data_IF_604148866972
#
_entry.id   IF_604148866972
#
_cell.length_a   1.000
_cell.length_b   1.000
_cell.length_c   1.000
_cell.angle_alpha   90.00
_cell.angle_beta   90.00
_cell.angle_gamma   90.00
#
_symmetry.space_group_name_H-M   'P 1'
#
loop_
_entity.id
_entity.type
_entity.pdbx_description
1 polymer ?
#
# COMPACT_ATOMS: atom_id res chain seq x y z
N UNK A 1 -73.86 -9.43 -4.90
CA UNK A 1 -73.74 -10.87 -4.69
C UNK A 1 -72.35 -11.16 -5.07
N UNK A 2 -71.48 -11.26 -3.95
CA UNK A 2 -70.34 -11.33 -3.97
C UNK A 2 -70.36 -13.29 -4.18
N UNK A 3 -69.86 -13.76 -5.81
CA UNK A 3 -69.31 -15.30 -5.68
C UNK A 3 -68.62 -16.14 -4.83
N UNK A 4 -69.27 -17.06 -3.82
CA UNK A 4 -68.54 -17.92 -3.03
C UNK A 4 -67.37 -18.28 -3.93
N UNK A 5 -65.71 -17.88 -3.76
CA UNK A 5 -64.57 -19.03 -4.64
C UNK A 5 -65.15 -20.32 -4.19
N UNK A 6 -64.95 -20.83 -4.69
CA UNK A 6 -64.66 -22.97 -4.92
C UNK A 6 -63.25 -23.13 -4.51
N UNK A 7 -63.18 -24.13 -4.33
CA UNK A 7 -61.85 -25.46 -4.39
C UNK A 7 -61.41 -25.65 -6.18
N UNK A 8 -62.86 -25.72 -6.26
CA UNK A 8 -62.21 -25.56 -8.12
C UNK A 8 -62.01 -24.80 -8.26
N UNK A 9 -62.76 -23.18 -8.35
CA UNK A 9 -61.92 -22.14 -9.09
C UNK A 9 -60.80 -21.60 -8.54
N UNK A 10 -59.76 -22.17 -7.60
CA UNK A 10 -58.57 -22.14 -7.20
C UNK A 10 -57.58 -23.39 -7.77
N UNK A 11 -57.83 -24.82 -8.07
CA UNK A 11 -57.75 -24.68 -9.14
C UNK A 11 -57.84 -24.91 -10.54
N UNK A 12 -58.48 -24.26 -11.10
CA UNK A 12 -58.21 -23.57 -12.35
C UNK A 12 -57.36 -22.06 -12.70
N UNK A 13 -57.67 -21.87 -11.33
CA UNK A 13 -56.55 -20.12 -11.47
C UNK A 13 -54.79 -20.60 -11.25
N UNK A 14 -55.13 -21.63 -10.73
CA UNK A 14 -53.54 -22.57 -10.70
C UNK A 14 -53.34 -22.97 -12.39
N UNK A 15 -53.74 -23.53 -12.76
CA UNK A 15 -54.00 -24.05 -14.30
C UNK A 15 -53.85 -23.26 -15.57
N UNK A 16 -54.61 -21.99 -15.15
CA UNK A 16 -54.40 -20.66 -15.71
C UNK A 16 -53.18 -19.84 -16.00
N UNK A 17 -52.17 -20.49 -14.97
CA UNK A 17 -51.05 -20.12 -14.60
C UNK A 17 -49.65 -21.25 -14.63
N UNK A 18 -49.76 -21.88 -15.64
CA UNK A 18 -49.28 -23.10 -15.59
C UNK A 18 -48.66 -24.17 -14.83
N UNK A 19 -49.89 -24.09 -13.44
CA UNK A 19 -49.37 -25.29 -12.20
C UNK A 19 -50.65 -25.67 -11.55
N UNK A 20 -50.18 -25.71 -10.33
CA UNK A 20 -51.49 -26.89 -9.78
C UNK A 20 -51.65 -26.45 -8.24
N UNK A 21 -52.87 -26.53 -7.90
CA UNK A 21 -53.35 -26.27 -6.12
C UNK A 21 -53.32 -27.56 -5.64
N UNK A 22 -52.61 -27.82 -4.29
CA UNK A 22 -52.26 -29.33 -4.06
C UNK A 22 -53.24 -29.30 -2.57
N UNK A 23 -54.11 -28.34 -2.36
CA UNK A 23 -54.58 -28.66 -1.56
C UNK A 23 -56.01 -28.91 -1.00
N UNK A 24 -56.50 -29.99 -0.42
CA UNK A 24 -57.68 -30.77 -0.93
C UNK A 24 -59.29 -29.89 -0.20
N UNK A 25 -58.82 -28.81 0.59
CA UNK A 25 -59.52 -28.15 1.18
C UNK A 25 -59.75 -26.51 0.67
N UNK A 26 -60.14 -25.62 0.67
CA UNK A 26 -60.50 -24.44 0.42
C UNK A 26 -61.88 -23.92 1.57
N UNK A 27 -61.24 -23.07 2.68
CA UNK A 27 -62.08 -22.16 3.66
C UNK A 27 -62.11 -21.21 3.26
N UNK A 28 -61.04 -20.07 3.14
CA UNK A 28 -61.56 -18.86 3.11
C UNK A 28 -60.12 -18.32 1.84
N UNK A 29 -59.61 -17.15 1.29
CA UNK A 29 -59.13 -16.55 0.47
C UNK A 29 -58.16 -16.07 1.20
N UNK A 30 -58.16 -15.69 2.78
CA UNK A 30 -56.96 -15.47 3.60
C UNK A 30 -56.12 -16.77 3.78
N UNK A 31 -56.83 -17.77 4.20
CA UNK A 31 -55.92 -18.45 4.71
C UNK A 31 -54.71 -19.53 3.81
N UNK A 32 -53.43 -19.82 3.69
CA UNK A 32 -52.93 -20.45 2.60
C UNK A 32 -53.07 -21.66 1.88
N UNK A 33 -53.09 -22.02 0.69
CA UNK A 33 -53.11 -22.54 -0.03
C UNK A 33 -51.45 -23.40 -0.64
N UNK A 34 -51.75 -24.58 -0.77
CA UNK A 34 -50.44 -25.40 -1.31
C UNK A 34 -50.38 -25.21 -2.55
N UNK A 35 -49.41 -24.64 -3.16
CA UNK A 35 -49.10 -24.47 -4.78
C UNK A 35 -48.23 -25.17 -5.38
N UNK A 36 -48.45 -25.39 -6.89
CA UNK A 36 -47.06 -26.18 -7.61
C UNK A 36 -47.25 -25.22 -8.83
N UNK A 37 -45.79 -24.86 -9.61
CA UNK A 37 -45.85 -24.28 -11.31
C UNK A 37 -45.28 -25.34 -12.02
N UNK A 38 -45.21 -24.85 -13.14
CA UNK A 38 -44.75 -26.12 -14.29
C UNK A 38 -42.98 -26.22 -14.27
N UNK A 39 -41.89 -25.84 -13.47
CA UNK A 39 -40.72 -25.84 -12.66
C UNK A 39 -41.17 -26.87 -11.45
N UNK A 40 -42.06 -27.51 -11.46
CA UNK A 40 -42.28 -28.31 -9.76
C UNK A 40 -41.87 -27.60 -8.84
N UNK A 41 -41.93 -26.37 -8.35
CA UNK A 41 -41.78 -25.64 -7.17
C UNK A 41 -43.30 -25.91 -6.53
N UNK A 42 -42.52 -26.01 -5.38
CA UNK A 42 -44.09 -25.80 -4.20
C UNK A 42 -43.94 -24.69 -3.30
N UNK A 43 -45.08 -24.35 -3.17
CA UNK A 43 -45.10 -22.75 -1.83
C UNK A 43 -46.59 -22.91 -1.35
N UNK A 44 -46.48 -22.30 -0.31
CA UNK A 44 -48.28 -21.91 0.53
C UNK A 44 -48.16 -20.69 0.45
N UNK A 45 -49.43 -20.42 -0.38
CA UNK A 45 -50.20 -18.71 -1.13
C UNK A 45 -51.33 -18.77 0.29
N UNK A 46 -51.79 -17.72 0.20
CA UNK A 46 -53.32 -17.25 -0.06
C UNK A 46 -53.64 -16.96 -1.33
N UNK A 47 -55.30 -17.41 -1.20
CA UNK A 47 -55.49 -16.92 -2.85
C UNK A 47 -55.84 -15.87 -3.21
N UNK A 48 -55.94 -14.31 -2.05
CA UNK A 48 -55.83 -13.20 -2.57
C UNK A 48 -54.96 -12.65 -3.52
N UNK A 49 -53.74 -12.87 -2.51
CA UNK A 49 -52.50 -12.67 -3.27
C UNK A 49 -51.99 -13.27 -4.29
N UNK A 50 -52.72 -14.56 -4.90
CA UNK A 50 -52.78 -14.89 -6.10
C UNK A 50 -53.27 -14.36 -7.39
N UNK A 51 -54.70 -13.91 -6.88
CA UNK A 51 -55.69 -13.74 -7.64
C UNK A 51 -54.91 -12.00 -7.93
N UNK A 52 -54.93 -11.24 -7.04
CA UNK A 52 -54.69 -9.85 -7.18
C UNK A 52 -53.67 -9.20 -6.73
N UNK A 53 -52.32 -10.04 -7.28
CA UNK A 53 -50.91 -9.78 -7.47
C UNK A 53 -50.53 -10.62 -8.61
N UNK A 54 -49.40 -10.11 -9.43
CA UNK A 54 -49.38 -10.10 -11.11
C UNK A 54 -47.70 -11.28 -10.46
N UNK A 55 -47.90 -11.52 -9.58
CA UNK A 55 -46.36 -12.52 -8.80
C UNK A 55 -47.17 -13.99 -8.47
N UNK A 56 -46.75 -15.08 -9.12
CA UNK A 56 -47.49 -16.81 -8.98
C UNK A 56 -46.33 -17.21 -8.63
N UNK A 57 -44.85 -18.33 -8.61
CA UNK A 57 -43.90 -18.74 -8.36
C UNK A 57 -43.10 -17.69 -7.82
N UNK A 58 -42.84 -17.66 -6.57
CA UNK A 58 -42.07 -16.56 -5.81
C UNK A 58 -40.61 -17.10 -6.22
N UNK A 59 -39.94 -18.75 -6.44
CA UNK A 59 -38.98 -19.01 -7.15
C UNK A 59 -38.63 -18.54 -8.42
N UNK A 60 -39.50 -18.71 -9.35
CA UNK A 60 -39.74 -18.55 -11.04
C UNK A 60 -39.58 -16.86 -11.01
N UNK A 61 -40.05 -16.14 -10.26
CA UNK A 61 -40.05 -14.49 -9.89
C UNK A 61 -38.83 -14.49 -9.16
N UNK A 62 -37.75 -15.08 -9.00
CA UNK A 62 -36.42 -14.55 -8.61
C UNK A 62 -36.75 -14.24 -6.95
N UNK A 63 -37.73 -14.37 -6.34
CA UNK A 63 -37.64 -14.40 -4.92
C UNK A 63 -37.80 -15.10 -3.97
N UNK A 64 -37.41 -16.34 -3.83
CA UNK A 64 -36.91 -17.31 -3.26
C UNK A 64 -36.55 -18.08 -3.61
N UNK A 65 -35.39 -18.49 -3.93
CA UNK A 65 -34.67 -19.55 -4.06
C UNK A 65 -33.30 -20.04 -3.38
N UNK A 66 -33.00 -20.77 -2.84
CA UNK A 66 -31.53 -21.19 -2.30
C UNK A 66 -31.47 -21.68 -1.06
N UNK A 67 -32.40 -21.57 0.23
CA UNK A 67 -32.12 -21.86 1.11
C UNK A 67 -31.85 -22.98 1.89
N UNK A 68 -32.91 -24.52 1.37
CA UNK A 68 -32.44 -25.73 1.74
C UNK A 68 -31.22 -26.70 0.82
N UNK A 69 -31.28 -26.61 -0.71
CA UNK A 69 -30.32 -26.95 -0.99
C UNK A 69 -29.00 -26.80 -0.62
N UNK A 70 -29.01 -25.37 -0.34
CA UNK A 70 -27.63 -25.09 0.05
C UNK A 70 -27.22 -25.37 1.02
N UNK A 71 -28.12 -25.29 1.66
CA UNK A 71 -28.03 -25.96 3.25
C UNK A 71 -27.47 -27.50 3.03
N UNK A 72 -28.27 -28.17 2.60
CA UNK A 72 -27.68 -29.72 2.45
C UNK A 72 -26.18 -30.11 1.75
N UNK A 73 -25.88 -29.17 1.11
CA UNK A 73 -24.50 -28.77 0.19
C UNK A 73 -23.74 -28.70 1.41
N UNK A 74 -23.79 -27.35 1.88
CA UNK A 74 -22.81 -27.22 2.85
C UNK A 74 -22.66 -28.25 3.88
N UNK A 75 -23.83 -28.61 4.71
CA UNK A 75 -23.60 -29.93 5.42
C UNK A 75 -23.01 -31.06 4.81
N UNK A 76 -23.08 -31.40 3.88
CA UNK A 76 -22.04 -32.51 3.15
C UNK A 76 -20.81 -31.75 2.97
N UNK A 77 -20.47 -30.86 2.53
CA UNK A 77 -19.27 -30.07 2.71
C UNK A 77 -18.17 -30.17 3.63
N UNK A 78 -19.15 -30.33 5.13
CA UNK A 78 -18.52 -29.96 6.32
C UNK A 78 -18.40 -31.36 6.49
N UNK A 79 -18.52 -32.23 6.17
CA UNK A 79 -18.90 -33.88 7.09
C UNK A 79 -20.23 -34.27 7.70
N UNK A 80 -21.33 -33.50 7.44
CA UNK A 80 -22.81 -33.58 7.80
C UNK A 80 -24.24 -33.96 7.34
N UNK A 81 -25.03 -33.84 8.01
CA UNK A 81 -26.58 -33.95 7.07
C UNK A 81 -27.10 -32.74 7.58
N UNK A 82 -28.09 -32.42 7.13
CA UNK A 82 -29.22 -31.70 7.04
C UNK A 82 -30.52 -32.72 6.79
N UNK A 83 -31.15 -32.92 8.02
CA UNK A 83 -32.40 -33.83 8.15
C UNK A 83 -33.40 -33.37 7.90
N UNK A 84 -33.85 -32.01 8.16
CA UNK A 84 -34.72 -31.41 7.56
C UNK A 84 -35.18 -31.36 6.09
N UNK A 85 -36.68 -31.53 6.12
CA UNK A 85 -37.29 -31.67 4.53
C UNK A 85 -37.72 -30.72 3.90
N UNK A 86 -38.12 -29.37 4.60
CA UNK A 86 -38.62 -28.07 3.93
C UNK A 86 -37.96 -26.89 4.83
N UNK A 87 -37.95 -25.95 4.06
CA UNK A 87 -38.04 -24.31 5.09
C UNK A 87 -38.64 -23.35 4.44
N UNK A 88 -39.61 -23.10 4.90
CA UNK A 88 -40.48 -22.42 4.29
C UNK A 88 -40.55 -20.57 4.78
N UNK A 89 -39.47 -20.70 5.95
CA UNK A 89 -39.54 -18.80 6.38
C UNK A 89 -37.55 -19.12 6.99
N UNK A 90 -37.08 -17.94 6.82
CA UNK A 90 -35.90 -18.08 7.48
C UNK A 90 -35.15 -18.04 9.05
N UNK A 91 -36.53 -18.28 9.68
CA UNK A 91 -36.81 -18.69 11.43
C UNK A 91 -36.88 -19.81 11.14
N UNK A 92 -37.14 -20.30 10.66
CA UNK A 92 -37.49 -22.01 11.25
C UNK A 92 -36.46 -22.95 11.48
N UNK A 93 -36.55 -23.64 12.30
CA UNK A 93 -35.07 -24.19 12.58
C UNK A 93 -34.69 -26.01 12.15
N UNK A 94 -33.85 -25.57 11.37
CA UNK A 94 -33.44 -26.88 10.91
C UNK A 94 -32.59 -27.90 11.45
N UNK A 95 -32.81 -29.00 11.05
CA UNK A 95 -31.94 -30.31 12.33
C UNK A 95 -30.92 -30.69 11.74
N UNK A 96 -29.64 -30.54 12.21
CA UNK A 96 -28.78 -30.98 11.64
C UNK A 96 -28.04 -32.61 12.34
N UNK A 97 -27.14 -33.11 11.80
CA UNK A 97 -26.38 -34.11 12.01
C UNK A 97 -24.41 -34.09 12.13
N UNK A 98 -23.86 -34.20 12.77
CA UNK A 98 -22.60 -34.13 12.00
C UNK A 98 -21.92 -35.23 12.03
N UNK A 99 -20.80 -35.93 11.57
CA UNK A 99 -20.40 -36.96 11.14
C UNK A 99 -19.88 -37.78 12.50
N UNK A 100 -20.02 -36.96 13.64
CA UNK A 100 -20.00 -37.68 15.04
C UNK A 100 -20.73 -38.11 15.52
N UNK A 101 -22.17 -38.07 15.28
CA UNK A 101 -23.61 -38.30 15.64
C UNK A 101 -24.28 -37.40 16.21
N UNK A 102 -23.68 -36.49 16.25
CA UNK A 102 -24.23 -35.40 17.43
C UNK A 102 -25.27 -34.65 16.73
N UNK A 103 -26.67 -34.44 17.33
CA UNK A 103 -27.94 -34.02 16.18
C UNK A 103 -28.04 -32.52 17.55
N UNK A 104 -28.58 -31.39 16.34
CA UNK A 104 -28.68 -30.35 16.78
C UNK A 104 -29.51 -29.20 16.21
N UNK A 105 -30.53 -28.38 16.46
CA UNK A 105 -31.67 -27.74 15.80
C UNK A 105 -30.93 -25.94 15.73
N UNK A 106 -30.44 -25.64 14.73
CA UNK A 106 -30.14 -24.17 14.53
C UNK A 106 -31.02 -23.56 13.02
N UNK A 107 -31.05 -22.22 13.37
CA UNK A 107 -32.23 -21.43 12.27
C UNK A 107 -31.11 -21.81 11.00
N UNK A 108 -31.36 -21.26 10.24
CA UNK A 108 -31.04 -20.83 8.88
C UNK A 108 -30.20 -19.28 8.72
N UNK A 109 -30.69 -18.83 9.58
CA UNK A 109 -29.96 -17.40 9.81
C UNK A 109 -28.83 -17.15 10.67
N UNK A 110 -28.08 -18.55 11.37
CA UNK A 110 -26.99 -18.94 12.19
C UNK A 110 -25.97 -19.43 10.82
N UNK A 111 -26.13 -19.54 9.98
CA UNK A 111 -25.44 -19.80 8.90
C UNK A 111 -25.44 -18.93 7.80
N UNK A 112 -26.03 -17.63 8.07
CA UNK A 112 -25.87 -16.64 6.72
C UNK A 112 -24.47 -16.03 6.99
N UNK A 113 -24.01 -15.41 7.79
CA UNK A 113 -22.61 -15.09 7.88
C UNK A 113 -21.43 -16.19 7.36
N UNK A 114 -21.56 -17.41 7.57
CA UNK A 114 -20.88 -18.41 6.59
C UNK A 114 -20.75 -18.50 5.62
N UNK A 115 -21.95 -18.14 4.96
CA UNK A 115 -22.40 -18.46 3.37
C UNK A 115 -21.74 -16.43 2.79
N UNK A 116 -22.23 -15.52 3.63
CA UNK A 116 -21.40 -14.87 3.11
C UNK A 116 -20.52 -14.73 3.05
N UNK A 117 -19.57 -15.15 3.99
CA UNK A 117 -18.64 -15.56 4.28
C UNK A 117 -17.26 -16.05 2.78
N UNK A 118 -17.95 -17.05 2.45
CA UNK A 118 -18.12 -18.06 1.43
C UNK A 118 -17.72 -17.40 -0.13
N UNK A 119 -19.16 -17.19 0.10
CA UNK A 119 -19.49 -16.19 -1.29
C UNK A 119 -18.20 -14.85 -1.85
N UNK A 120 -17.80 -14.49 -0.94
CA UNK A 120 -16.58 -13.56 -1.09
C UNK A 120 -15.52 -14.41 -1.14
N UNK A 121 -15.00 -15.23 -0.93
CA UNK A 121 -14.00 -16.50 -0.83
C UNK A 121 -13.14 -15.75 0.91
N UNK A 122 -13.69 -15.36 1.49
CA UNK A 122 -13.85 -15.43 2.90
C UNK A 122 -14.00 -16.61 3.80
N UNK A 123 -13.52 -16.59 5.26
CA UNK A 123 -14.05 -17.17 6.09
C UNK A 123 -14.95 -16.59 6.96
N UNK A 124 -15.44 -16.54 8.19
CA UNK A 124 -15.65 -16.43 9.43
C UNK A 124 -15.24 -16.98 10.50
N UNK A 125 -14.87 -16.56 11.53
CA UNK A 125 -13.79 -16.93 12.77
C UNK A 125 -14.79 -17.22 14.00
N UNK A 126 -15.56 -16.49 14.41
CA UNK A 126 -16.35 -16.29 15.77
C UNK A 126 -17.26 -17.56 15.46
N UNK A 127 -17.34 -18.59 16.39
CA UNK A 127 -18.21 -19.11 17.00
C UNK A 127 -19.28 -18.72 17.26
N UNK A 128 -20.09 -17.95 17.64
CA UNK A 128 -21.11 -17.48 18.05
C UNK A 128 -21.63 -16.32 17.61
N UNK A 129 -22.57 -16.54 17.21
CA UNK A 129 -23.25 -15.32 16.28
C UNK A 129 -24.69 -15.44 16.47
N UNK A 130 -25.01 -13.96 16.87
CA UNK A 130 -25.68 -13.65 18.30
C UNK A 130 -27.25 -12.88 17.12
N UNK A 131 -26.83 -12.05 16.65
CA UNK A 131 -27.46 -11.31 15.64
C UNK A 131 -26.77 -10.25 14.85
N UNK A 132 -27.78 -9.69 13.77
CA UNK A 132 -26.99 -9.23 12.43
C UNK A 132 -26.00 -7.56 13.00
N UNK A 133 -26.19 -7.19 14.12
CA UNK A 133 -25.27 -5.66 14.81
C UNK A 133 -24.85 -6.36 15.53
N UNK A 134 -24.27 -8.03 15.88
CA UNK A 134 -23.20 -8.23 16.73
C UNK A 134 -22.04 -8.51 15.96
N UNK A 135 -20.71 -8.17 16.40
CA UNK A 135 -19.50 -8.16 15.61
C UNK A 135 -19.54 -9.50 15.73
N UNK A 136 -18.65 -10.05 14.35
CA UNK A 136 -18.26 -10.86 14.16
C UNK A 136 -16.68 -10.66 13.25
N UNK A 137 -16.01 -11.94 13.50
CA UNK A 137 -14.94 -12.27 13.04
C UNK A 137 -14.52 -12.54 11.96
N UNK A 138 -14.25 -11.77 10.92
CA UNK A 138 -14.05 -12.01 9.18
C UNK A 138 -12.45 -12.31 8.95
N UNK A 139 -12.56 -13.07 8.15
CA UNK A 139 -11.02 -13.89 7.47
C UNK A 139 -10.69 -13.68 6.04
N UNK A 140 -10.53 -12.97 4.99
CA UNK A 140 -10.94 -12.79 3.37
C UNK A 140 -9.11 -14.05 2.83
N UNK A 141 -10.03 -13.99 1.79
CA UNK A 141 -8.75 -15.10 0.84
C UNK A 141 -7.37 -14.30 0.97
N UNK A 142 -7.02 -13.34 1.36
CA UNK A 142 -5.71 -12.58 1.60
C UNK A 142 -5.13 -12.33 2.96
N UNK A 143 -6.38 -13.61 3.86
CA UNK A 143 -5.69 -13.57 5.44
C UNK A 143 -5.55 -12.25 6.13
N UNK A 144 -6.36 -11.39 5.45
CA UNK A 144 -6.65 -9.99 6.50
C UNK A 144 -7.76 -10.36 7.64
N UNK A 145 -7.48 -10.35 8.95
CA UNK A 145 -8.59 -10.29 10.11
C UNK A 145 -9.29 -8.99 10.49
N UNK A 146 -10.41 -8.85 10.34
CA UNK A 146 -10.99 -7.99 10.98
C UNK A 146 -12.36 -8.09 11.44
N UNK A 147 -12.97 -7.21 12.35
CA UNK A 147 -14.45 -7.04 12.74
C UNK A 147 -15.36 -6.35 12.33
N UNK A 148 -16.45 -6.78 11.81
CA UNK A 148 -17.68 -6.53 11.74
C UNK A 148 -18.90 -6.50 11.64
N UNK A 149 -20.05 -6.12 11.93
CA UNK A 149 -21.66 -7.10 11.57
C UNK A 149 -21.52 -7.26 10.71
N UNK A 150 -22.31 -8.46 10.46
CA UNK A 150 -23.28 -9.21 9.38
C UNK A 150 -24.30 -7.95 8.42
N UNK A 151 -24.95 -7.45 9.20
CA UNK A 151 -25.72 -6.37 8.70
C UNK A 151 -24.84 -5.07 7.59
N UNK A 152 -22.92 -4.48 8.73
CA UNK A 152 -22.40 -3.71 7.71
C UNK A 152 -21.70 -4.89 6.32
N UNK A 153 -21.57 -5.70 6.47
CA UNK A 153 -21.32 -6.83 5.36
C UNK A 153 -22.23 -7.22 4.45
N UNK A 154 -23.29 -7.38 4.78
CA UNK A 154 -24.82 -7.81 3.76
C UNK A 154 -25.41 -6.41 3.37
N UNK A 155 -25.97 -5.81 3.70
CA UNK A 155 -27.07 -4.83 3.62
C UNK A 155 -26.01 -3.75 3.66
N UNK A 156 -25.01 -2.90 3.68
CA UNK A 156 -24.36 -1.82 3.40
C UNK A 156 -22.89 -2.37 2.50
N UNK A 157 -22.93 -3.60 2.06
CA UNK A 157 -22.18 -4.45 1.09
C UNK A 157 -20.34 -3.98 1.26
N UNK A 158 -20.16 -3.96 2.56
CA UNK A 158 -18.89 -3.42 2.99
C UNK A 158 -18.24 -4.84 2.95
N UNK A 159 -16.87 -5.09 3.11
CA UNK A 159 -15.72 -6.27 3.27
C UNK A 159 -14.51 -5.77 3.81
N UNK A 160 -13.29 -6.62 3.80
CA UNK A 160 -12.76 -6.51 4.43
C UNK A 160 -12.69 -4.95 4.15
N UNK A 161 -11.65 -4.16 5.45
CA UNK A 161 -11.26 -2.57 4.78
C UNK A 161 -9.61 -2.44 4.07
N UNK A 162 -8.87 -3.99 4.22
CA UNK A 162 -8.05 -3.97 3.80
C UNK A 162 -7.82 -4.19 1.95
N UNK A 163 -9.09 -4.88 1.75
CA UNK A 163 -9.51 -4.43 1.02
C UNK A 163 -10.69 -4.01 0.09
N UNK A 164 -11.35 -3.17 0.82
CA UNK A 164 -12.13 -2.31 -0.20
C UNK A 164 -11.11 -0.97 -0.91
N UNK A 165 -11.20 -1.37 -2.12
CA UNK A 165 -10.89 -1.09 -3.58
C UNK A 165 -10.48 -1.74 -4.22
N UNK A 166 -10.84 -3.29 -4.24
CA UNK A 166 -9.84 -4.05 -4.88
C UNK A 166 -9.02 -4.70 -3.94
N UNK A 167 -8.75 -6.25 -4.88
CA UNK A 167 -7.36 -7.01 -4.09
C UNK A 167 -6.10 -6.17 -3.66
N UNK A 168 -5.02 -6.23 -3.13
CA UNK A 168 -3.60 -5.06 -3.25
C UNK A 168 -3.27 -5.49 -4.28
N UNK A 169 -3.43 -4.21 -5.17
CA UNK A 169 -3.54 -4.04 -6.68
C UNK A 169 -1.84 -4.44 -7.56
N UNK A 170 -1.24 -5.12 -6.06
CA UNK A 170 0.04 -5.49 -6.31
C UNK A 170 0.55 -6.20 -4.95
N UNK A 171 0.91 -7.56 -4.83
CA UNK A 171 1.68 -8.80 -4.61
C UNK A 171 3.18 -8.30 -3.90
N UNK A 172 3.97 -9.09 -2.87
CA UNK A 172 4.61 -8.98 -2.73
C UNK A 172 6.35 -9.48 -3.72
N UNK A 173 5.20 -9.91 -4.71
CA UNK A 173 5.45 -10.81 -6.21
C UNK A 173 5.90 -9.50 -6.88
N UNK A 174 4.89 -8.76 -7.65
CA UNK A 174 5.02 -7.71 -7.76
C UNK A 174 6.08 -6.40 -7.17
N UNK A 175 6.29 -6.33 -6.27
CA UNK A 175 7.21 -5.53 -5.86
C UNK A 175 8.57 -5.62 -5.81
N UNK A 176 9.15 -7.06 -5.88
CA UNK A 176 10.16 -7.76 -5.93
C UNK A 176 10.51 -7.68 -7.77
N UNK A 177 9.47 -8.00 -8.83
CA UNK A 177 9.81 -7.44 -9.50
C UNK A 177 9.98 -6.26 -10.23
N UNK A 178 9.20 -4.82 -9.36
CA UNK A 178 10.01 -3.78 -9.95
C UNK A 178 11.17 -3.51 -9.54
N UNK A 179 11.66 -4.05 -8.48
CA UNK A 179 13.16 -4.29 -7.98
C UNK A 179 14.33 -4.49 -8.79
N UNK A 180 13.57 -6.03 -9.44
CA UNK A 180 14.79 -6.68 -10.01
C UNK A 180 14.50 -5.61 -11.70
N UNK A 181 13.48 -4.83 -12.50
CA UNK A 181 13.79 -4.20 -12.88
C UNK A 181 13.90 -3.00 -13.09
N UNK A 182 14.56 -2.40 -11.81
CA UNK A 182 15.12 -1.35 -11.79
C UNK A 182 17.00 -1.42 -10.63
N UNK A 183 17.60 -2.94 -11.28
CA UNK A 183 18.61 -3.48 -10.99
C UNK A 183 18.84 -3.42 -9.61
N UNK A 184 17.33 -4.16 -8.38
CA UNK A 184 17.96 -4.19 -7.34
C UNK A 184 17.21 -5.23 -6.65
N UNK A 185 16.64 -5.46 -5.86
CA UNK A 185 15.63 -6.05 -4.27
C UNK A 185 15.20 -5.57 -3.30
N UNK A 186 14.32 -5.85 -3.03
CA UNK A 186 12.94 -5.60 -2.61
C UNK A 186 13.37 -6.95 -1.05
N UNK A 187 14.23 -6.09 0.36
CA UNK A 187 14.15 -6.96 1.11
C UNK A 187 13.29 -7.57 2.24
N UNK A 188 11.63 -6.51 1.94
CA UNK A 188 10.91 -7.09 2.94
C UNK A 188 10.11 -8.63 2.86
N UNK A 189 10.06 -9.00 3.91
CA UNK A 189 9.66 -10.55 3.71
C UNK A 189 7.86 -10.32 3.64
N UNK A 190 7.11 -9.07 3.87
CA UNK A 190 5.63 -8.75 4.30
C UNK A 190 5.29 -7.68 3.09
N UNK A 191 4.49 -7.79 2.24
CA UNK A 191 3.78 -6.61 2.10
C UNK A 191 2.44 -6.32 2.28
N UNK A 192 1.87 -5.72 3.26
CA UNK A 192 0.86 -5.10 3.45
C UNK A 192 0.20 -4.05 3.00
N UNK A 193 0.37 -2.91 2.17
CA UNK A 193 -0.24 -2.06 1.41
C UNK A 193 0.89 -1.00 0.79
N UNK A 194 0.25 -0.03 -0.25
CA UNK A 194 0.97 0.87 -0.77
C UNK A 194 1.45 1.29 0.02
N UNK A 195 1.17 1.80 1.18
CA UNK A 195 1.76 3.00 2.05
C UNK A 195 2.36 2.99 2.64
N UNK A 196 2.25 1.06 3.20
CA UNK A 196 3.32 0.72 4.15
C UNK A 196 4.89 0.89 3.31
N UNK A 197 5.68 1.08 4.46
CA UNK A 197 7.30 1.56 3.92
C UNK A 197 8.02 -0.16 3.87
N UNK A 198 8.51 -0.66 2.89
CA UNK A 198 9.20 -1.43 2.36
C UNK A 198 10.47 -1.31 2.24
N UNK A 199 11.58 -1.87 2.60
CA UNK A 199 13.16 -2.02 2.44
C UNK A 199 13.33 -2.20 1.10
N UNK A 200 14.32 -1.34 0.56
CA UNK A 200 14.68 -1.69 -0.86
C UNK A 200 16.38 -2.15 -0.65
N UNK A 201 16.78 -2.39 -1.76
CA UNK A 201 18.53 -2.90 -1.99
C UNK A 201 18.80 -2.06 -3.26
N UNK A 202 20.08 -1.58 -3.69
CA UNK A 202 19.94 -1.59 -5.55
C UNK A 202 21.38 -1.82 -5.91
N UNK A 203 21.72 -2.44 -6.80
CA UNK A 203 22.84 -2.62 -7.50
C UNK A 203 24.05 -1.76 -6.87
N UNK A 204 24.02 -0.59 -6.61
CA UNK A 204 25.45 -0.03 -6.03
C UNK A 204 25.60 -0.25 -4.50
N UNK A 205 24.81 -1.16 -3.63
CA UNK A 205 24.86 -1.32 -2.27
C UNK A 205 23.83 -0.86 -1.51
N UNK A 206 23.31 -0.01 -1.75
CA UNK A 206 22.51 1.17 -0.73
C UNK A 206 21.06 0.29 -0.45
N UNK A 207 21.04 0.36 0.91
CA UNK A 207 19.87 -0.10 1.41
C UNK A 207 18.61 1.88 1.57
N UNK A 208 17.61 1.15 1.84
CA UNK A 208 17.06 2.15 2.57
C UNK A 208 15.22 2.30 2.14
N UNK A 209 14.41 2.85 3.11
CA UNK A 209 12.92 2.66 3.93
C UNK A 209 11.87 3.07 2.40
N UNK A 210 11.29 2.75 1.57
CA UNK A 210 10.42 3.53 1.13
C UNK A 210 8.96 2.77 0.63
N UNK A 211 7.97 3.73 0.58
CA UNK A 211 6.52 2.95 0.38
C UNK A 211 6.46 2.49 -1.45
N UNK A 212 5.74 1.46 -1.33
CA UNK A 212 5.58 1.09 -2.60
C UNK A 212 5.23 2.13 -3.72
N UNK A 213 4.23 2.99 -3.44
CA UNK A 213 3.60 3.78 -4.14
C UNK A 213 4.31 4.54 -4.49
N UNK A 214 5.42 5.10 -3.59
CA UNK A 214 6.39 6.27 -4.46
C UNK A 214 7.33 5.47 -5.03
N UNK A 215 8.14 4.33 -4.91
CA UNK A 215 8.74 3.42 -5.70
C UNK A 215 8.47 3.52 -7.11
N UNK A 216 7.10 2.95 -7.27
CA UNK A 216 6.30 2.77 -8.55
C UNK A 216 5.92 4.37 -9.48
N UNK A 217 5.55 5.07 -8.59
CA UNK A 217 5.04 6.57 -9.13
C UNK A 217 6.16 7.37 -9.22
N UNK A 218 7.47 7.29 -8.30
CA UNK A 218 8.64 8.11 -8.45
C UNK A 218 9.63 8.12 -10.15
N UNK A 219 10.35 9.24 -10.10
CA UNK A 219 11.28 9.18 -11.53
C UNK A 219 12.62 8.43 -10.68
N UNK A 220 12.69 8.39 -9.51
CA UNK A 220 13.70 7.96 -8.97
C UNK A 220 13.81 6.88 -8.25
N UNK A 221 14.74 5.72 -8.58
CA UNK A 221 14.68 4.65 -8.06
C UNK A 221 15.43 4.28 -6.40
N UNK A 222 16.75 4.80 -6.09
CA UNK A 222 17.71 4.86 -5.11
C UNK A 222 17.91 6.22 -4.58
N UNK A 223 17.44 6.86 -3.48
CA UNK A 223 17.72 8.51 -3.41
C UNK A 223 18.94 8.34 -3.12
N UNK A 224 20.15 7.31 -2.74
CA UNK A 224 21.79 7.01 -3.04
C UNK A 224 22.17 7.85 -4.27
N UNK A 225 21.54 6.83 -5.56
CA UNK A 225 22.22 7.46 -6.62
C UNK A 225 21.54 8.24 -7.49
N UNK A 226 20.30 8.81 -6.67
CA UNK A 226 20.13 10.10 -7.87
C UNK A 226 20.24 10.96 -7.12
N UNK A 227 20.98 11.19 -6.25
CA UNK A 227 21.94 12.31 -5.52
C UNK A 227 20.93 13.17 -4.69
N UNK A 228 19.76 12.19 -4.16
CA UNK A 228 18.81 12.89 -3.44
C UNK A 228 18.72 12.56 -1.83
N UNK A 229 19.92 11.49 -1.28
CA UNK A 229 20.51 11.19 -0.28
C UNK A 229 21.89 12.10 0.47
N UNK A 230 21.52 12.75 0.81
CA UNK A 230 22.80 13.40 1.99
C UNK A 230 24.07 12.33 1.34
N UNK A 231 24.59 12.50 1.05
CA UNK A 231 25.61 12.05 0.34
C UNK A 231 26.96 11.12 1.86
N UNK A 232 27.06 10.21 1.65
CA UNK A 232 27.47 9.25 3.25
C UNK A 232 28.93 9.25 3.16
N UNK A 233 29.45 9.39 5.07
CA UNK A 233 30.63 9.65 5.01
C UNK A 233 31.48 8.40 4.22
N UNK A 234 31.17 7.70 4.03
CA UNK A 234 32.18 6.74 3.10
C UNK A 234 32.30 6.93 1.73
N UNK A 235 31.43 7.62 1.14
CA UNK A 235 31.90 8.20 -0.26
C UNK A 235 32.59 9.67 0.06
N UNK A 236 32.82 10.56 1.19
CA UNK A 236 34.10 11.45 1.36
C UNK A 236 35.08 10.78 1.47
N UNK A 237 35.21 9.68 2.37
CA UNK A 237 36.59 8.44 2.50
C UNK A 237 37.07 8.51 0.90
N UNK A 238 35.94 7.89 0.15
CA UNK A 238 36.35 7.66 -1.15
C UNK A 238 37.32 8.42 -2.17
N UNK A 239 36.25 9.79 -1.70
CA UNK A 239 36.71 10.81 -2.51
C UNK A 239 38.23 11.76 -2.09
N UNK A 240 38.21 11.80 -0.76
CA UNK A 240 39.74 11.58 -0.36
C UNK A 240 40.82 10.97 -0.75
N UNK A 241 40.63 9.31 -1.06
CA UNK A 241 41.19 8.20 -1.35
C UNK A 241 41.69 8.87 -2.60
N UNK A 242 40.73 9.10 -3.84
CA UNK A 242 41.04 9.36 -4.98
C UNK A 242 41.84 10.56 -5.31
N UNK A 243 42.13 11.55 -4.29
CA UNK A 243 42.89 12.51 -4.58
C UNK A 243 44.13 12.61 -3.61
N UNK A 244 44.41 11.58 -3.12
CA UNK A 244 45.98 11.57 -2.64
C UNK A 244 45.57 12.10 -1.14
N UNK A 245 44.50 12.09 -0.57
CA UNK A 245 44.46 12.70 0.95
C UNK A 245 43.23 12.28 1.99
N UNK A 246 43.01 11.45 3.14
CA UNK A 246 42.30 10.87 4.06
C UNK A 246 40.99 12.25 4.62
N UNK A 247 40.18 11.80 4.57
CA UNK A 247 39.29 12.40 5.37
C UNK A 247 38.72 11.99 6.85
N UNK A 248 39.07 13.06 7.69
CA UNK A 248 39.34 12.61 9.22
C UNK A 248 38.13 12.71 10.00
N UNK A 249 36.97 13.63 9.34
CA UNK A 249 35.55 13.28 9.80
C UNK A 249 35.03 11.48 10.16
N UNK A 250 34.53 11.62 11.57
CA UNK A 250 33.75 9.90 11.57
C UNK A 250 32.51 9.98 11.61
N UNK A 251 31.53 11.06 11.27
CA UNK A 251 30.27 10.94 11.43
C UNK A 251 30.29 11.87 10.27
N UNK A 252 29.00 11.78 9.74
CA UNK A 252 28.35 12.95 8.10
C UNK A 252 27.31 13.38 8.63
N UNK A 253 26.25 14.11 9.19
CA UNK A 253 24.74 14.53 9.65
C UNK A 253 24.09 15.08 8.18
N UNK A 254 24.46 16.09 7.23
CA UNK A 254 23.80 16.59 6.43
C UNK A 254 25.02 17.02 5.24
N UNK A 255 24.47 17.98 4.15
CA UNK A 255 24.96 18.76 3.03
C UNK A 255 25.71 19.65 4.06
N UNK A 256 24.72 20.57 4.92
CA UNK A 256 25.91 21.78 5.39
C UNK A 256 27.30 21.83 6.18
N UNK A 257 27.44 20.30 6.67
CA UNK A 257 28.05 20.03 8.08
C UNK A 257 29.56 19.83 6.84
N UNK A 258 30.34 20.27 7.67
CA UNK A 258 31.67 20.61 6.98
C UNK A 258 32.42 19.34 7.74
N UNK A 259 33.23 18.45 6.91
CA UNK A 259 34.16 17.47 6.95
C UNK A 259 35.69 17.42 7.10
N UNK A 260 36.25 17.23 8.35
CA UNK A 260 37.72 17.59 8.21
C UNK A 260 38.59 16.48 6.97
N UNK A 261 39.49 17.32 6.28
CA UNK A 261 40.05 16.84 5.14
C UNK A 261 41.10 17.32 5.15
N UNK A 262 42.41 15.72 5.21
CA UNK A 262 43.91 16.30 4.87
C UNK A 262 44.34 15.54 3.31
N UNK A 263 45.15 16.86 3.30
CA UNK A 263 45.74 15.93 2.20
C UNK A 263 47.32 15.40 1.70
N UNK A 264 48.00 15.22 0.87
CA UNK A 264 49.23 14.15 0.92
C UNK A 264 50.89 14.81 1.76
N UNK A 265 50.36 16.12 1.82
CA UNK A 265 51.46 17.37 2.48
C UNK A 265 51.17 17.34 3.68
N UNK A 266 49.68 17.23 4.50
CA UNK A 266 49.56 17.07 5.56
C UNK A 266 48.93 18.27 6.25
N UNK A 267 48.55 19.21 5.21
CA UNK A 267 47.49 20.28 5.29
C UNK A 267 46.12 19.90 5.99
N UNK A 268 45.66 20.05 6.76
CA UNK A 268 44.17 20.29 7.12
C UNK A 268 43.10 21.12 6.94
N UNK A 269 42.06 20.98 6.55
CA UNK A 269 41.07 21.91 6.43
C UNK A 269 39.63 21.65 6.19
N UNK A 270 38.50 22.51 6.68
CA UNK A 270 37.04 22.19 6.32
C UNK A 270 36.58 22.46 5.66
N UNK A 271 35.44 21.34 4.94
CA UNK A 271 34.81 22.06 3.71
C UNK A 271 33.71 21.07 3.85
N UNK A 272 32.50 21.28 2.72
CA UNK A 272 31.38 20.46 2.96
C UNK A 272 31.03 19.47 1.65
N UNK A 273 31.09 18.18 1.96
CA UNK A 273 31.45 17.44 0.54
C UNK A 273 30.83 17.36 -0.64
N UNK A 274 29.91 18.42 -0.59
CA UNK A 274 29.61 18.92 -1.80
C UNK A 274 30.45 20.09 -2.46
N UNK A 275 31.10 21.11 -1.59
CA UNK A 275 32.02 22.00 -2.14
C UNK A 275 32.95 21.25 -2.90
N UNK A 276 33.64 20.39 -2.30
CA UNK A 276 35.07 18.83 -2.56
C UNK A 276 34.56 18.74 -3.85
N UNK A 277 33.00 17.85 -3.99
CA UNK A 277 32.75 17.16 -5.01
C UNK A 277 32.54 17.99 -6.32
N UNK A 278 32.74 19.31 -6.68
CA UNK A 278 32.67 19.82 -7.48
C UNK A 278 33.25 21.07 -7.57
N UNK A 279 34.44 21.29 -6.71
CA UNK A 279 35.03 22.42 -7.04
C UNK A 279 36.59 21.47 -7.59
N UNK A 280 37.07 22.38 -8.46
CA UNK A 280 38.39 21.29 -9.32
C UNK A 280 39.40 21.44 -8.93
N UNK A 281 39.78 22.29 -7.19
CA UNK A 281 40.75 22.53 -6.57
C UNK A 281 40.70 21.59 -5.44
N UNK A 282 41.29 20.52 -5.40
CA UNK A 282 41.24 19.70 -4.27
C UNK A 282 41.70 20.25 -2.19
N UNK A 283 43.03 20.83 -2.83
CA UNK A 283 42.95 21.46 -1.47
C UNK A 283 43.34 23.35 -2.03
N UNK A 284 43.08 23.52 -0.59
CA UNK A 284 42.72 25.41 -1.26
C UNK A 284 44.52 26.17 -1.06
N UNK A 285 45.20 24.85 0.13
CA UNK A 285 46.56 25.66 0.31
C UNK A 285 47.49 25.63 -1.62
N UNK A 286 46.96 24.77 -2.49
CA UNK A 286 47.17 24.99 -3.57
C UNK A 286 46.73 25.66 -4.85
N UNK A 287 46.00 26.57 -4.29
CA UNK A 287 45.41 27.53 -5.37
C UNK A 287 46.23 28.53 -5.24
N UNK A 288 47.44 28.74 -4.82
CA UNK A 288 48.22 29.98 -4.64
C UNK A 288 49.88 29.28 -4.81
N UNK A 289 49.61 27.96 -5.52
CA UNK A 289 51.03 27.32 -5.33
C UNK A 289 52.55 27.57 -6.10
N UNK A 290 51.98 28.71 -7.21
CA UNK A 290 53.23 29.28 -7.62
C UNK A 290 53.50 30.37 -6.75
N UNK A 291 52.30 31.57 -7.02
CA UNK A 291 52.96 32.55 -5.95
C UNK A 291 53.23 32.23 -4.11
N UNK A 292 52.95 31.07 -3.62
CA UNK A 292 53.24 30.85 -2.63
C UNK A 292 54.45 30.12 -2.85
N UNK A 293 55.37 29.72 -3.99
CA UNK A 293 56.72 29.15 -3.92
C UNK A 293 57.85 30.67 -4.36
N UNK A 294 56.85 31.20 -5.13
CA UNK A 294 57.92 32.49 -5.59
C UNK A 294 57.52 33.25 -4.16
N UNK A 295 56.87 33.38 -3.54
CA UNK A 295 56.86 33.90 -2.11
C UNK A 295 58.06 33.46 -1.49
N UNK A 296 58.24 32.02 -1.38
CA UNK A 296 59.13 31.54 -0.43
C UNK A 296 60.72 31.76 -0.76
N UNK A 297 60.58 31.49 -2.25
CA UNK A 297 61.89 31.86 -2.74
C UNK A 297 62.87 33.20 -2.81
N UNK A 298 61.96 33.72 -2.85
CA UNK A 298 62.43 35.41 -2.79
C UNK A 298 62.03 35.88 -1.41
N UNK A 299 61.58 35.40 -0.54
CA UNK A 299 61.52 36.15 0.97
C UNK A 299 63.13 35.33 1.09
N UNK A 300 63.56 34.46 0.85
CA UNK A 300 64.89 33.79 0.99
C UNK A 300 66.11 34.92 0.99
N UNK A 301 65.94 35.61 -0.09
CA UNK A 301 66.85 36.25 -0.77
C UNK A 301 66.63 38.28 -0.27
N UNK A 302 65.32 38.39 -0.35
CA UNK A 302 64.72 39.92 -0.28
C UNK A 302 64.22 39.85 1.25
N UNK A 303 63.89 39.12 2.17
CA UNK A 303 63.25 38.49 3.89
C UNK A 303 61.86 39.01 3.39
N UNK A 304 60.83 39.15 3.90
CA UNK A 304 59.64 38.91 3.99
C UNK A 304 59.04 40.39 3.21
N UNK A 305 58.29 40.19 2.27
CA UNK A 305 57.39 41.37 1.30
C UNK A 305 56.57 41.90 2.24
N UNK A 306 55.75 42.99 1.24
CA UNK A 306 54.60 43.86 2.08
C UNK A 306 53.58 43.33 2.09
N UNK A 307 53.13 43.44 3.05
CA UNK A 307 51.48 42.98 3.41
C UNK A 307 50.36 44.26 2.84
N UNK A 308 50.85 45.13 1.89
CA UNK A 308 50.76 46.31 1.35
C UNK A 308 50.11 45.47 -0.27
N UNK A 309 49.45 44.60 -0.40
CA UNK A 309 49.11 44.10 -1.55
C UNK A 309 48.59 45.03 -2.74
N UNK A 310 47.74 46.37 -2.42
CA UNK A 310 46.66 47.68 -3.35
C UNK A 310 47.38 48.62 -2.88
N UNK A 311 49.07 48.67 -3.24
CA UNK A 311 49.42 50.39 -3.17
C UNK A 311 48.59 51.68 -3.72
N UNK A 312 48.67 52.59 -2.97
CA UNK A 312 47.63 53.99 -3.50
C UNK A 312 47.82 54.40 -4.95
N UNK A 313 49.31 54.07 -5.53
CA UNK A 313 49.84 54.45 -7.24
C UNK A 313 49.15 53.71 -7.60
N UNK A 314 48.40 52.68 -7.43
CA UNK A 314 47.45 52.00 -8.53
C UNK A 314 46.11 51.95 -8.63
N UNK A 315 45.83 52.73 -7.68
CA UNK A 315 44.77 53.35 -7.83
C UNK A 315 44.02 54.39 -9.12
N UNK A 316 43.26 54.07 -9.93
CA UNK A 316 43.12 54.64 -10.90
C UNK A 316 40.99 54.67 -11.33
N UNK A 317 41.10 55.58 -12.59
CA UNK A 317 39.18 55.87 -11.88
C UNK A 317 38.52 54.48 -12.53
N UNK A 318 39.14 53.67 -13.24
CA UNK A 318 38.60 52.54 -13.88
C UNK A 318 38.87 51.58 -12.55
N UNK A 319 39.75 51.32 -11.61
CA UNK A 319 39.42 50.41 -10.62
C UNK A 319 40.00 51.22 -9.53
N UNK A 320 38.95 51.97 -8.43
CA UNK A 320 39.02 52.85 -7.60
C UNK A 320 39.70 52.53 -6.38
N UNK A 321 39.47 51.12 -6.50
CA UNK A 321 40.15 49.96 -5.65
C UNK A 321 41.58 49.78 -5.12
N UNK A 322 42.43 50.10 -6.50
CA UNK A 322 43.36 49.53 -6.99
C UNK A 322 43.88 48.43 -7.68
N UNK A 323 44.98 48.46 -8.43
CA UNK A 323 45.35 46.84 -8.96
C UNK A 323 46.36 46.76 -7.76
N UNK A 324 45.91 44.60 -7.74
CA UNK A 324 46.43 43.90 -6.58
C UNK A 324 47.82 43.64 -7.49
N UNK A 325 48.75 43.55 -6.48
CA UNK A 325 50.28 43.31 -6.44
C UNK A 325 50.64 41.64 -5.89
N UNK A 326 50.71 40.45 -7.03
CA UNK A 326 51.00 39.49 -6.08
C UNK A 326 52.27 39.16 -5.27
N UNK A 327 53.23 40.10 -5.22
CA UNK A 327 54.44 39.79 -4.51
C UNK A 327 55.09 41.67 -4.22
N UNK A 328 54.96 42.22 -3.50
CA UNK A 328 55.57 43.27 -3.45
C UNK A 328 56.43 43.64 -2.59
N UNK A 329 57.77 44.51 -2.65
CA UNK A 329 58.46 45.16 -2.29
C UNK A 329 58.66 46.84 -2.43
N UNK A 330 58.29 47.32 -1.54
CA UNK A 330 58.59 48.54 -1.82
C UNK A 330 60.22 49.47 -1.02
N UNK A 331 60.43 49.00 -0.67
CA UNK A 331 61.89 49.62 -0.20
C UNK A 331 62.88 48.76 -1.60
N UNK A 332 62.58 48.04 -2.39
CA UNK A 332 63.07 48.06 -3.51
C UNK A 332 62.74 48.28 -5.40
N UNK A 333 61.39 48.87 -4.60
CA UNK A 333 60.58 49.14 -6.04
C UNK A 333 59.89 48.12 -6.94
N UNK A 334 59.95 47.16 -6.32
CA UNK A 334 59.46 45.55 -6.90
C UNK A 334 58.48 45.21 -6.68
N UNK A 335 58.04 44.69 -8.02
CA UNK A 335 56.52 44.17 -7.78
C UNK A 335 56.93 42.90 -8.92
N UNK A 336 56.16 41.60 -8.48
CA UNK A 336 56.35 40.29 -8.90
C UNK A 336 54.94 40.10 -8.71
N UNK A 337 54.65 39.52 -10.18
CA UNK A 337 53.04 39.19 -10.78
C UNK A 337 53.11 37.31 -11.19
N UNK A 338 52.70 36.94 -10.62
CA UNK A 338 52.73 35.50 -10.73
C UNK A 338 52.00 34.87 -11.99
N UNK A 339 50.52 35.27 -11.62
CA UNK A 339 49.60 34.78 -12.39
C UNK A 339 48.68 36.36 -12.77
N UNK A 340 49.54 37.26 -13.59
CA UNK A 340 49.30 38.12 -14.56
C UNK A 340 48.56 37.61 -15.78
N UNK A 341 47.29 38.05 -15.92
CA UNK A 341 46.58 37.86 -17.41
C UNK A 341 47.26 38.20 -18.62
#
# INVERSE_FOLDING_TARGET
MRLKITLNDTCNIAKARGGSCLSDKFINNKIPLRWKCSKDHEWNAPLDRIKNRNTWCPVCAGRHSFHLEIAKKIAIDKGGLCLSIQCTATKELLQWRCSKGHEWSATYNNVIHVKVAHARNGKCLSEKFINGKSLLLWHCAISHEWNASLDSVKNKNTWCPNCVGGRPRYTLEDTRKIAYDRNGKCLSEKYINSMTALLWYCSKGHEWNATFNSIKNANSWCPHCSGRYACNIDQAKQIAFSRNGECLSTSYFNNYSDLLWKCVKGHKWYATLNTIKNQNNWCPFYRNKYENLCREIVSKYLGPPSDIRRPDFLKIPEHPKGLELDIYYPQYGLAIEVQGI
#
